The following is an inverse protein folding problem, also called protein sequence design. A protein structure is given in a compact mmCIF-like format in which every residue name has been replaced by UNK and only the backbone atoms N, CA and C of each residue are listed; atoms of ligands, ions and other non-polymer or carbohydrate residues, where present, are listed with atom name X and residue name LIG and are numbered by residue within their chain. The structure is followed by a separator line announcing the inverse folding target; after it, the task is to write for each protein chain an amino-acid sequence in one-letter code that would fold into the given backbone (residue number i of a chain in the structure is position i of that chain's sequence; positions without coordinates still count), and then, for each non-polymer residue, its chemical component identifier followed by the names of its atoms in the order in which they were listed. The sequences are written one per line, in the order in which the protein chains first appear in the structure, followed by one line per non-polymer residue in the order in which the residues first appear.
data_IF_121123022368
#
_entry.id   IF_121123022368
#
_cell.length_a   1.000
_cell.length_b   1.000
_cell.length_c   1.000
_cell.angle_alpha   90.00
_cell.angle_beta   90.00
_cell.angle_gamma   90.00
#
_symmetry.space_group_name_H-M   'P 1'
#
loop_
_entity.id
_entity.type
_entity.pdbx_description
1 polymer ?
#
# COMPACT_ATOMS: atom_id res chain seq x y z
N UNK A 1 -27.23 11.07 23.69
CA UNK A 1 -26.63 11.54 24.83
C UNK A 1 -26.99 13.44 24.95
N UNK A 2 -28.86 13.55 25.27
CA UNK A 2 -29.16 15.01 25.92
C UNK A 2 -28.49 15.76 26.97
N UNK A 3 -28.07 16.81 26.40
CA UNK A 3 -27.43 17.49 27.53
C UNK A 3 -28.78 18.60 27.72
N UNK A 4 -29.75 18.49 28.56
CA UNK A 4 -30.67 19.16 28.88
C UNK A 4 -29.59 20.93 28.90
N UNK A 5 -30.31 21.79 28.22
CA UNK A 5 -30.17 23.40 28.60
C UNK A 5 -31.13 23.98 29.79
N UNK A 6 -30.52 23.35 31.44
CA UNK A 6 -30.89 24.22 32.78
C UNK A 6 -31.42 25.82 32.57
N UNK A 7 -31.75 26.39 32.48
CA UNK A 7 -32.49 27.92 32.37
C UNK A 7 -32.41 28.39 33.62
N UNK A 8 -31.79 29.47 34.17
CA UNK A 8 -31.09 29.61 35.47
C UNK A 8 -33.14 30.20 35.62
N UNK A 9 -33.96 29.78 36.52
CA UNK A 9 -34.61 31.11 37.37
C UNK A 9 -34.61 31.91 38.19
N UNK A 10 -34.10 33.07 38.05
CA UNK A 10 -34.85 33.88 38.65
C UNK A 10 -35.87 34.33 39.18
N UNK A 11 -35.49 33.60 40.62
CA UNK A 11 -36.14 33.86 41.83
C UNK A 11 -36.18 35.52 42.19
N UNK A 12 -37.36 36.09 41.90
CA UNK A 12 -37.89 36.85 42.15
C UNK A 12 -37.54 37.02 44.22
N UNK A 13 -36.44 38.27 44.11
CA UNK A 13 -36.89 38.53 46.01
C UNK A 13 -37.78 39.52 45.96
N UNK A 14 -39.11 39.33 46.92
CA UNK A 14 -39.99 39.93 47.37
C UNK A 14 -39.21 41.39 47.91
N UNK A 15 -38.77 41.88 47.99
CA UNK A 15 -38.70 43.22 48.90
C UNK A 15 -39.94 44.50 48.96
N UNK A 16 -40.35 43.94 50.08
CA UNK A 16 -40.98 44.56 50.67
C UNK A 16 -41.25 46.37 50.56
N UNK A 17 -41.92 46.89 49.80
CA UNK A 17 -41.69 48.11 49.28
C UNK A 17 -42.47 48.65 50.05
N UNK A 18 -42.12 49.51 51.29
CA UNK A 18 -43.46 50.04 51.54
C UNK A 18 -43.76 51.10 50.58
N UNK A 19 -45.48 51.57 50.93
CA UNK A 19 -45.55 52.19 49.69
C UNK A 19 -45.42 53.26 49.17
N UNK A 20 -44.09 53.67 48.40
CA UNK A 20 -43.81 55.14 48.00
C UNK A 20 -45.18 56.07 47.34
N UNK A 21 -45.17 57.06 48.44
CA UNK A 21 -45.78 58.33 48.41
C UNK A 21 -45.84 58.66 47.01
N UNK A 22 -46.31 58.53 45.99
CA UNK A 22 -46.09 58.96 45.02
C UNK A 22 -46.02 60.55 44.88
N UNK A 23 -45.07 61.28 45.44
CA UNK A 23 -45.37 62.74 45.67
C UNK A 23 -45.95 63.49 44.66
N UNK A 24 -45.59 62.79 43.07
CA UNK A 24 -46.61 63.49 42.28
C UNK A 24 -48.19 63.49 41.96
N UNK A 25 -48.37 62.71 42.93
CA UNK A 25 -50.14 62.52 43.00
C UNK A 25 -50.53 63.02 44.19
N UNK A 26 -49.72 64.47 44.98
CA UNK A 26 -50.19 64.91 45.86
C UNK A 26 -50.47 66.08 45.48
N UNK A 27 -51.47 66.75 45.36
CA UNK A 27 -51.93 68.54 45.24
C UNK A 27 -50.92 68.97 45.87
N UNK A 28 -50.75 70.12 45.27
CA UNK A 28 -49.85 71.53 46.25
C UNK A 28 -50.40 72.13 47.25
N UNK A 29 -52.01 72.31 47.44
CA UNK A 29 -52.73 72.43 48.27
C UNK A 29 -52.73 71.55 49.98
N UNK A 30 -52.18 70.15 49.44
CA UNK A 30 -52.64 68.87 50.25
C UNK A 30 -51.05 69.43 50.79
N UNK A 31 -50.07 69.37 49.96
CA UNK A 31 -48.52 69.75 50.26
C UNK A 31 -48.71 71.04 51.34
N UNK A 32 -48.76 71.96 50.90
CA UNK A 32 -49.32 73.39 51.72
C UNK A 32 -49.68 72.88 53.28
N UNK A 33 -50.39 71.89 53.54
CA UNK A 33 -50.75 71.99 54.75
C UNK A 33 -49.62 71.10 56.02
N UNK A 34 -48.58 70.94 55.18
CA UNK A 34 -47.29 70.09 55.81
C UNK A 34 -46.32 70.60 56.82
N UNK A 35 -46.08 70.10 57.66
CA UNK A 35 -44.98 71.25 58.30
C UNK A 35 -43.52 71.22 57.66
N UNK A 36 -42.64 72.10 57.61
CA UNK A 36 -41.24 72.10 56.93
C UNK A 36 -40.67 70.96 57.41
N UNK A 37 -40.37 70.24 58.54
CA UNK A 37 -39.75 69.70 59.14
C UNK A 37 -40.10 68.08 58.27
N UNK A 38 -41.68 67.57 57.94
CA UNK A 38 -42.28 66.09 57.68
C UNK A 38 -41.77 66.84 55.93
N UNK A 39 -41.82 67.51 55.21
CA UNK A 39 -41.37 67.86 53.85
C UNK A 39 -40.25 67.51 53.57
N UNK A 40 -39.24 68.04 54.50
CA UNK A 40 -37.63 67.65 54.23
C UNK A 40 -37.53 66.01 54.29
N UNK A 41 -38.07 65.02 55.71
CA UNK A 41 -37.79 64.36 55.96
C UNK A 41 -38.85 63.37 54.44
N UNK A 42 -39.94 63.70 54.05
CA UNK A 42 -40.14 62.88 52.68
C UNK A 42 -39.40 63.08 51.42
N UNK A 43 -38.88 64.09 51.09
CA UNK A 43 -37.43 64.58 50.46
C UNK A 43 -36.57 63.80 50.31
N UNK A 44 -36.01 64.05 51.44
CA UNK A 44 -34.56 62.87 51.87
C UNK A 44 -34.77 61.26 51.61
N UNK A 45 -36.09 60.84 51.47
CA UNK A 45 -36.75 59.62 51.71
C UNK A 45 -36.66 58.94 50.10
N UNK A 46 -37.66 60.12 49.12
CA UNK A 46 -37.86 60.09 47.71
C UNK A 46 -36.19 60.64 46.99
N UNK A 47 -35.21 60.81 47.63
CA UNK A 47 -34.12 61.28 47.10
C UNK A 47 -33.37 59.83 47.17
N UNK A 48 -33.16 59.47 48.52
CA UNK A 48 -32.38 58.04 48.95
C UNK A 48 -32.72 56.90 47.69
N UNK A 49 -34.70 56.92 47.75
CA UNK A 49 -34.76 55.58 46.77
C UNK A 49 -34.73 55.82 45.52
N UNK A 50 -34.74 57.42 44.70
CA UNK A 50 -34.30 57.63 43.55
C UNK A 50 -32.69 57.04 43.56
N UNK A 51 -31.89 57.83 44.41
CA UNK A 51 -30.53 56.83 44.24
C UNK A 51 -30.52 55.48 43.95
N UNK A 52 -31.13 54.97 44.81
CA UNK A 52 -30.70 53.51 44.88
C UNK A 52 -31.44 52.85 43.62
N UNK A 53 -32.81 53.18 43.06
CA UNK A 53 -33.61 52.92 41.51
C UNK A 53 -32.01 52.86 40.60
N UNK A 54 -31.28 54.17 40.99
CA UNK A 54 -30.47 54.50 40.02
C UNK A 54 -29.11 53.63 39.88
N UNK A 55 -28.57 53.15 40.96
CA UNK A 55 -27.38 52.29 41.28
C UNK A 55 -28.16 50.62 41.11
N UNK A 56 -29.21 50.45 40.89
CA UNK A 56 -29.53 49.18 40.96
C UNK A 56 -29.92 49.14 38.87
N UNK A 57 -30.40 50.14 38.56
CA UNK A 57 -30.38 50.09 37.06
C UNK A 57 -29.00 50.03 36.57
N UNK A 58 -27.59 50.77 36.91
CA UNK A 58 -26.85 50.82 36.75
C UNK A 58 -25.98 49.37 36.61
N UNK A 59 -26.22 49.11 38.26
CA UNK A 59 -25.94 47.04 38.05
C UNK A 59 -26.48 46.91 37.00
N UNK A 60 -27.83 46.59 37.04
CA UNK A 60 -28.56 45.66 35.86
C UNK A 60 -27.55 45.81 34.65
N UNK A 61 -27.65 46.99 33.88
CA UNK A 61 -26.88 47.32 33.01
C UNK A 61 -25.59 46.87 32.61
N UNK A 62 -25.08 46.96 33.66
CA UNK A 62 -23.53 46.32 33.56
C UNK A 62 -23.89 45.13 33.40
N UNK A 63 -24.06 43.96 34.09
CA UNK A 63 -24.51 42.80 34.17
C UNK A 63 -25.22 42.25 32.55
N UNK A 64 -26.13 42.82 32.01
CA UNK A 64 -26.35 42.63 31.01
C UNK A 64 -25.34 42.51 29.59
N UNK A 65 -24.47 43.81 29.76
CA UNK A 65 -23.49 44.25 28.99
C UNK A 65 -22.46 42.78 29.20
N UNK A 66 -22.20 42.62 30.51
CA UNK A 66 -21.04 41.22 30.81
C UNK A 66 -21.87 40.48 30.30
N UNK A 67 -23.20 39.57 30.15
CA UNK A 67 -23.39 38.79 29.72
C UNK A 67 -23.55 38.72 27.85
N UNK A 68 -23.67 40.01 27.41
CA UNK A 68 -23.53 40.02 25.55
C UNK A 68 -22.36 40.05 25.36
N UNK A 69 -21.46 39.94 26.13
CA UNK A 69 -19.57 39.99 26.20
C UNK A 69 -19.43 38.53 26.23
N UNK A 70 -19.95 37.81 27.04
CA UNK A 70 -20.22 36.52 27.17
C UNK A 70 -20.54 35.31 25.47
N UNK A 71 -21.78 36.30 25.15
CA UNK A 71 -22.27 35.26 24.02
C UNK A 71 -21.49 35.66 22.99
N UNK A 72 -21.00 37.07 22.87
CA UNK A 72 -20.17 37.38 22.05
C UNK A 72 -18.61 36.55 21.55
N UNK A 73 -17.84 36.60 22.64
CA UNK A 73 -17.40 35.38 22.47
C UNK A 73 -17.30 33.76 22.22
N UNK A 74 -18.77 33.39 23.22
CA UNK A 74 -18.98 32.02 22.40
C UNK A 74 -19.35 31.73 21.21
N UNK A 75 -19.97 32.97 20.43
CA UNK A 75 -20.23 33.41 19.00
C UNK A 75 -19.03 32.71 18.37
N UNK A 76 -17.89 33.70 18.61
CA UNK A 76 -16.60 33.70 17.84
C UNK A 76 -15.96 32.25 18.13
N UNK A 77 -16.21 31.66 19.64
CA UNK A 77 -15.36 30.38 19.64
C UNK A 77 -15.76 29.67 18.43
N UNK A 78 -17.52 28.93 18.70
CA UNK A 78 -17.99 28.65 17.98
C UNK A 78 -18.05 28.52 16.42
N UNK A 79 -17.63 29.49 16.00
CA UNK A 79 -17.49 30.10 14.65
C UNK A 79 -16.03 29.55 14.46
N UNK A 80 -14.88 29.69 15.05
CA UNK A 80 -13.75 28.76 15.13
C UNK A 80 -13.80 27.55 14.63
N UNK A 81 -14.26 26.97 15.92
CA UNK A 81 -14.53 25.21 15.71
C UNK A 81 -15.04 24.64 14.69
N UNK A 82 -16.41 25.46 14.00
CA UNK A 82 -17.09 25.48 13.14
C UNK A 82 -15.82 25.34 11.63
N UNK A 83 -15.12 26.32 11.25
CA UNK A 83 -13.98 26.55 10.78
C UNK A 83 -13.26 25.53 10.18
N UNK A 84 -12.73 24.82 11.79
CA UNK A 84 -12.20 24.05 11.75
C UNK A 84 -12.46 22.55 10.93
N UNK A 85 -13.85 22.12 11.64
CA UNK A 85 -14.67 21.27 11.02
C UNK A 85 -14.56 21.18 9.41
N UNK A 86 -15.23 22.25 8.78
CA UNK A 86 -14.86 22.58 7.68
C UNK A 86 -14.01 22.28 7.01
N UNK A 87 -12.74 22.86 7.16
CA UNK A 87 -11.39 22.51 6.43
C UNK A 87 -11.26 20.88 6.87
N UNK A 88 -11.20 20.02 8.09
CA UNK A 88 -11.30 18.63 8.20
C UNK A 88 -12.16 18.33 7.45
N UNK A 89 -13.39 18.53 7.45
CA UNK A 89 -14.26 17.58 6.17
C UNK A 89 -14.21 18.06 4.63
N UNK A 90 -13.18 19.27 3.93
CA UNK A 90 -12.72 19.12 3.04
C UNK A 90 -11.33 18.48 2.90
N UNK A 91 -10.40 18.08 3.65
CA UNK A 91 -9.30 17.37 3.37
C UNK A 91 -9.85 15.80 3.46
N UNK A 92 -10.75 15.82 4.20
CA UNK A 92 -11.35 14.31 4.13
C UNK A 92 -11.80 13.56 2.91
N UNK A 93 -12.76 15.18 2.16
CA UNK A 93 -13.32 15.02 0.63
C UNK A 93 -11.94 15.13 -0.23
N UNK A 94 -10.94 15.29 -0.03
CA UNK A 94 -9.62 15.25 -1.28
C UNK A 94 -8.66 13.85 -1.06
N UNK A 95 -8.93 13.45 0.18
CA UNK A 95 -8.16 12.66 0.38
C UNK A 95 -8.83 10.89 -0.03
N UNK A 96 -10.96 11.00 0.05
CA UNK A 96 -11.70 10.10 -0.57
C UNK A 96 -11.29 9.80 -2.42
N UNK A 97 -11.13 11.43 -2.54
CA UNK A 97 -10.82 11.30 -4.19
C UNK A 97 -9.43 10.63 -4.87
N UNK A 98 -7.96 11.33 -3.57
CA UNK A 98 -7.29 10.52 -3.79
C UNK A 98 -7.31 9.11 -3.56
N UNK A 99 -8.11 8.37 -2.89
CA UNK A 99 -7.52 6.35 -2.54
C UNK A 99 -8.47 6.70 -3.60
N UNK A 100 -9.71 6.96 -4.13
CA UNK A 100 -10.17 5.92 -5.37
C UNK A 100 -9.72 6.77 -6.72
N UNK A 101 -8.85 7.59 -7.16
CA UNK A 101 -7.67 7.64 -7.71
C UNK A 101 -6.46 6.33 -7.76
N UNK A 102 -6.22 5.95 -6.75
CA UNK A 102 -5.49 4.94 -6.38
C UNK A 102 -5.81 3.39 -6.24
N UNK A 103 -6.97 3.35 -6.14
CA UNK A 103 -8.05 2.22 -6.33
C UNK A 103 -7.99 1.94 -7.77
N UNK A 104 -8.69 2.63 -8.71
CA UNK A 104 -8.56 2.84 -9.90
C UNK A 104 -7.44 2.67 -10.22
N UNK A 105 -5.87 3.23 -10.03
CA UNK A 105 -4.69 2.65 -10.28
C UNK A 105 -4.40 1.07 -10.62
N UNK A 106 -4.66 0.89 -8.87
CA UNK A 106 -4.90 -0.87 -8.86
C UNK A 106 -5.38 -1.51 -9.43
N UNK A 107 -6.31 -1.27 -9.93
CA UNK A 107 -7.14 -2.02 -11.12
C UNK A 107 -6.76 -2.14 -12.53
N UNK A 108 -6.24 -1.01 -12.64
CA UNK A 108 -5.72 -0.91 -14.27
C UNK A 108 -4.34 -2.11 -14.00
N UNK A 109 -3.19 -1.73 -12.98
CA UNK A 109 -2.13 -2.53 -12.85
C UNK A 109 -2.72 -4.17 -12.58
N UNK A 110 -3.37 -4.64 -12.19
CA UNK A 110 -4.37 -5.60 -12.03
C UNK A 110 -4.25 -6.36 -13.32
N UNK A 111 -5.30 -5.77 -14.29
CA UNK A 111 -5.32 -5.85 -15.40
C UNK A 111 -4.56 -6.66 -16.71
N UNK A 112 -3.16 -5.69 -16.20
CA UNK A 112 -2.17 -5.55 -17.51
C UNK A 112 -1.08 -7.05 -16.88
N UNK A 113 -1.54 -7.02 -15.44
CA UNK A 113 -0.77 -7.79 -14.67
C UNK A 113 -1.35 -9.50 -15.35
N UNK A 114 -2.39 -9.69 -15.36
CA UNK A 114 -3.41 -10.48 -15.68
C UNK A 114 -3.14 -10.70 -17.31
N UNK A 115 -2.84 -10.09 -18.11
CA UNK A 115 -2.57 -9.91 -19.50
C UNK A 115 -1.48 -10.33 -19.59
N UNK A 116 0.05 -9.80 -19.09
CA UNK A 116 0.98 -10.42 -18.44
C UNK A 116 0.99 -11.33 -18.57
N UNK A 117 0.22 -12.33 -17.56
CA UNK A 117 0.78 -13.54 -17.02
C UNK A 117 0.15 -14.77 -17.93
N UNK A 118 -0.79 -14.30 -18.91
CA UNK A 118 -1.39 -14.85 -20.05
C UNK A 118 -0.70 -14.98 -21.37
N UNK A 119 0.15 -14.04 -21.76
CA UNK A 119 0.79 -13.95 -22.73
C UNK A 119 2.70 -15.06 -22.07
N UNK A 120 2.62 -14.58 -21.32
CA UNK A 120 3.89 -15.16 -20.68
C UNK A 120 3.58 -16.84 -20.49
N UNK A 121 2.85 -17.47 -20.09
CA UNK A 121 1.64 -18.57 -19.82
C UNK A 121 2.20 -19.20 -21.53
N UNK A 122 1.51 -18.45 -22.19
CA UNK A 122 1.08 -18.75 -23.76
C UNK A 122 2.49 -18.95 -24.53
N UNK A 123 3.92 -17.99 -23.90
CA UNK A 123 4.97 -18.55 -24.62
C UNK A 123 5.48 -19.38 -24.30
N UNK A 124 5.93 -19.31 -23.38
CA UNK A 124 6.10 -20.70 -22.63
C UNK A 124 5.87 -22.05 -22.95
N UNK A 125 4.45 -22.34 -23.50
CA UNK A 125 4.22 -23.65 -23.79
C UNK A 125 4.47 -23.65 -24.88
N UNK A 126 4.35 -22.29 -25.92
CA UNK A 126 4.72 -23.01 -27.36
C UNK A 126 6.77 -23.19 -27.58
N UNK A 127 6.87 -22.64 -26.39
CA UNK A 127 8.82 -23.06 -26.44
C UNK A 127 8.91 -24.12 -26.19
N UNK A 128 8.06 -24.65 -25.27
CA UNK A 128 8.73 -26.02 -24.54
C UNK A 128 7.31 -26.57 -25.40
N UNK A 129 6.83 -26.97 -26.61
CA UNK A 129 6.39 -27.16 -27.89
C UNK A 129 7.65 -27.83 -28.65
N UNK A 130 8.38 -26.28 -29.03
CA UNK A 130 9.53 -26.31 -30.11
C UNK A 130 10.22 -27.00 -30.11
N UNK A 131 10.44 -26.78 -27.97
CA UNK A 131 11.80 -27.79 -27.52
C UNK A 131 11.50 -29.25 -27.50
N UNK A 132 10.63 -29.72 -27.35
CA UNK A 132 10.00 -31.16 -27.75
C UNK A 132 9.86 -32.03 -28.90
N UNK A 133 9.49 -30.85 -29.57
CA UNK A 133 9.74 -31.35 -31.77
C UNK A 133 10.92 -31.49 -31.65
N UNK A 134 11.88 -30.47 -31.03
CA UNK A 134 13.53 -30.84 -31.14
C UNK A 134 13.99 -31.94 -30.97
N UNK A 135 13.44 -31.91 -29.50
CA UNK A 135 14.13 -33.38 -28.84
C UNK A 135 14.07 -34.22 -29.64
N UNK A 136 12.80 -34.90 -29.86
CA UNK A 136 12.14 -35.88 -30.93
C UNK A 136 13.31 -36.24 -32.22
N UNK A 137 13.15 -35.19 -33.09
CA UNK A 137 14.05 -34.43 -34.06
C UNK A 137 15.67 -35.38 -33.51
N UNK A 138 16.15 -34.99 -32.79
CA UNK A 138 17.28 -35.58 -32.43
C UNK A 138 17.24 -36.89 -31.78
N UNK A 139 16.45 -37.35 -31.35
CA UNK A 139 16.21 -38.86 -31.00
C UNK A 139 16.01 -39.75 -31.83
N UNK A 140 15.43 -39.03 -32.98
CA UNK A 140 15.42 -40.02 -34.70
C UNK A 140 16.88 -39.79 -35.05
N UNK A 141 17.33 -38.80 -35.42
CA UNK A 141 19.02 -38.88 -35.92
C UNK A 141 19.62 -39.74 -35.30
N UNK A 142 19.43 -40.18 -33.72
CA UNK A 142 20.58 -40.59 -32.85
C UNK A 142 20.60 -42.16 -33.72
N UNK A 143 18.82 -42.12 -33.29
CA UNK A 143 18.51 -43.81 -33.93
C UNK A 143 18.96 -44.45 -35.11
N UNK A 144 19.32 -43.05 -36.02
CA UNK A 144 19.56 -43.39 -37.82
C UNK A 144 20.83 -43.57 -37.47
N UNK A 145 22.12 -42.52 -36.85
CA UNK A 145 23.39 -42.87 -36.66
C UNK A 145 23.99 -44.17 -35.91
N UNK A 146 23.40 -44.67 -34.66
CA UNK A 146 23.43 -46.03 -34.28
C UNK A 146 23.35 -46.91 -35.48
N UNK A 147 22.30 -47.07 -36.13
CA UNK A 147 21.72 -48.09 -36.94
C UNK A 147 23.16 -47.97 -38.43
N UNK A 148 23.08 -46.98 -38.66
CA UNK A 148 24.07 -46.61 -39.75
C UNK A 148 25.86 -47.41 -39.13
N UNK A 149 25.75 -47.02 -37.94
CA UNK A 149 26.98 -47.93 -37.31
C UNK A 149 27.11 -49.03 -37.32
N UNK A 150 26.13 -49.17 -36.84
CA UNK A 150 25.46 -51.33 -36.80
C UNK A 150 26.06 -51.96 -38.09
N UNK A 151 25.43 -50.75 -39.19
CA UNK A 151 25.79 -51.35 -40.32
C UNK A 151 26.99 -51.27 -41.17
N UNK A 152 27.51 -50.48 -40.83
CA UNK A 152 29.37 -50.43 -40.79
C UNK A 152 30.42 -51.49 -40.25
N UNK A 153 29.31 -51.84 -38.47
CA UNK A 153 30.55 -52.65 -38.20
C UNK A 153 29.94 -54.19 -38.32
N UNK A 154 29.01 -54.59 -39.32
CA UNK A 154 28.80 -55.54 -40.01
C UNK A 154 29.30 -55.94 -41.26
N UNK A 155 29.76 -54.57 -41.95
CA UNK A 155 30.65 -54.19 -43.03
C UNK A 155 32.19 -55.17 -42.92
N UNK A 156 32.44 -54.41 -42.07
CA UNK A 156 34.12 -53.96 -41.42
C UNK A 156 34.22 -55.85 -40.97
N UNK A 157 33.37 -56.30 -40.00
CA UNK A 157 33.35 -57.99 -39.85
C UNK A 157 32.99 -58.86 -40.74
N UNK A 158 32.88 -58.81 -42.36
CA UNK A 158 32.61 -59.19 -43.35
C UNK A 158 33.61 -59.25 -44.22
N UNK A 159 34.33 -58.13 -44.24
CA UNK A 159 36.45 -57.56 -45.18
C UNK A 159 36.92 -58.18 -44.11
N UNK A 160 36.99 -58.20 -42.75
CA UNK A 160 38.02 -58.90 -42.33
C UNK A 160 37.98 -60.49 -42.12
N UNK A 161 36.74 -61.11 -42.14
CA UNK A 161 36.66 -62.38 -42.48
C UNK A 161 37.33 -63.18 -44.01
N UNK A 162 36.79 -62.36 -44.57
CA UNK A 162 37.27 -62.57 -46.41
C UNK A 162 38.87 -61.93 -46.33
N UNK A 163 39.52 -60.97 -45.78
CA UNK A 163 40.79 -61.22 -45.47
C UNK A 163 41.98 -62.29 -44.47
N UNK A 164 40.78 -62.84 -43.68
CA UNK A 164 41.18 -64.55 -43.13
C UNK A 164 41.44 -65.31 -43.72
N UNK A 165 40.14 -65.40 -44.81
CA UNK A 165 39.65 -66.71 -45.64
C UNK A 165 41.27 -66.47 -46.84
N UNK A 166 41.12 -65.86 -47.62
CA UNK A 166 41.88 -65.14 -48.34
C UNK A 166 43.72 -64.92 -47.92
N UNK A 167 43.91 -64.83 -46.56
CA UNK A 167 45.36 -65.25 -45.56
C UNK A 167 45.56 -66.57 -45.62
N UNK A 168 44.39 -67.11 -45.30
CA UNK A 168 43.98 -68.93 -45.21
C UNK A 168 44.65 -69.48 -46.18
N UNK A 169 44.02 -69.33 -47.06
CA UNK A 169 44.26 -69.60 -48.72
C UNK A 169 45.68 -69.50 -49.11
N UNK A 170 45.62 -68.53 -48.97
CA UNK A 170 47.42 -68.03 -49.43
C UNK A 170 48.40 -69.24 -48.48
N UNK A 171 48.19 -69.18 -47.25
CA UNK A 171 48.88 -70.15 -46.56
C UNK A 171 48.93 -71.58 -46.50
N UNK A 172 47.52 -72.01 -46.65
CA UNK A 172 47.41 -73.20 -47.17
C UNK A 172 48.20 -73.54 -48.32
N UNK A 173 48.02 -72.85 -49.49
CA UNK A 173 49.12 -72.69 -50.87
C UNK A 173 50.47 -72.43 -50.58
N UNK A 174 51.27 -72.09 -49.55
CA UNK A 174 52.34 -71.88 -49.14
C UNK A 174 52.97 -72.86 -47.96
N UNK A 175 52.18 -74.02 -47.77
CA UNK A 175 52.67 -75.07 -46.98
C UNK A 175 53.27 -76.33 -47.34
N UNK A 176 53.29 -76.37 -49.10
CA UNK A 176 54.39 -77.31 -49.75
C UNK A 176 55.38 -76.47 -50.11
N UNK A 177 55.87 -75.45 -49.55
CA UNK A 177 57.25 -74.51 -49.90
C UNK A 177 57.85 -74.09 -48.47
N UNK A 178 58.24 -74.81 -47.89
CA UNK A 178 59.18 -74.29 -47.08
C UNK A 178 60.46 -73.36 -46.31
N UNK A 179 59.45 -73.02 -45.35
CA UNK A 179 60.21 -73.12 -43.99
C UNK A 179 61.47 -72.26 -44.31
N UNK A 180 61.43 -70.55 -44.07
CA UNK A 180 62.28 -69.75 -44.07
C UNK A 180 62.12 -68.87 -42.99
N UNK A 181 63.31 -68.81 -41.80
CA UNK A 181 62.98 -67.68 -40.85
C UNK A 181 63.98 -66.32 -40.88
N UNK A 182 62.82 -65.58 -40.24
CA UNK A 182 63.91 -64.34 -40.32
C UNK A 182 63.21 -63.29 -39.32
N UNK A 183 64.03 -62.41 -38.34
CA UNK A 183 63.87 -61.99 -37.33
C UNK A 183 63.60 -60.33 -37.51
N UNK A 184 62.81 -60.92 -36.52
CA UNK A 184 62.32 -59.20 -35.35
C UNK A 184 63.18 -57.91 -36.17
N UNK A 185 62.38 -56.99 -36.52
CA UNK A 185 62.45 -56.09 -37.13
C UNK A 185 61.77 -54.73 -36.29
N UNK A 186 61.92 -54.18 -35.70
CA UNK A 186 60.90 -52.92 -34.75
C UNK A 186 60.55 -51.84 -36.26
N UNK A 187 59.69 -51.66 -36.58
CA UNK A 187 58.83 -50.10 -37.18
C UNK A 187 57.48 -49.55 -36.47
N UNK A 188 56.93 -49.55 -35.87
CA UNK A 188 56.69 -48.31 -35.89
C UNK A 188 54.95 -48.09 -35.88
N UNK A 189 54.49 -47.76 -34.84
CA UNK A 189 53.14 -47.00 -35.21
C UNK A 189 53.35 -45.41 -35.35
N UNK A 190 52.98 -45.10 -36.41
CA UNK A 190 52.34 -43.99 -36.99
C UNK A 190 51.52 -43.27 -35.86
N UNK A 191 51.16 -42.73 -34.82
CA UNK A 191 50.12 -41.94 -34.26
C UNK A 191 50.18 -40.37 -34.89
N UNK A 192 48.63 -40.82 -35.29
CA UNK A 192 48.15 -39.56 -35.59
C UNK A 192 47.80 -38.26 -34.73
N UNK A 193 48.83 -36.76 -35.14
CA UNK A 193 48.53 -35.88 -34.29
C UNK A 193 47.01 -35.46 -33.99
N UNK A 194 45.81 -35.70 -35.18
CA UNK A 194 44.52 -34.92 -34.87
C UNK A 194 43.62 -35.63 -34.13
N UNK A 195 44.17 -36.40 -33.24
CA UNK A 195 42.84 -37.29 -31.87
C UNK A 195 43.26 -36.33 -30.43
N UNK A 196 42.22 -35.32 -30.82
CA UNK A 196 42.07 -34.53 -29.41
C UNK A 196 41.88 -35.83 -27.87
N UNK A 197 42.49 -35.50 -27.81
CA UNK A 197 42.57 -35.93 -25.69
C UNK A 197 41.33 -36.71 -25.44
N UNK A 198 40.71 -37.27 -24.95
CA UNK A 198 40.11 -37.81 -23.97
C UNK A 198 40.69 -38.10 -22.91
N UNK A 199 40.13 -37.24 -22.05
CA UNK A 199 40.66 -36.66 -20.58
C UNK A 199 40.04 -38.16 -20.04
N UNK A 200 40.49 -38.81 -19.57
CA UNK A 200 40.01 -40.07 -18.88
C UNK A 200 39.86 -39.52 -17.35
N UNK A 201 38.15 -39.27 -17.20
CA UNK A 201 38.11 -38.62 -15.88
C UNK A 201 37.98 -39.77 -14.90
N UNK A 202 38.88 -40.30 -14.30
CA UNK A 202 39.13 -41.52 -13.48
C UNK A 202 40.67 -40.64 -12.73
N UNK A 203 40.69 -39.74 -11.65
CA UNK A 203 41.10 -39.34 -10.74
C UNK A 203 40.64 -38.27 -10.19
N UNK A 204 39.58 -38.60 -9.53
CA UNK A 204 39.41 -37.37 -8.27
C UNK A 204 40.94 -37.38 -6.93
N UNK A 205 41.27 -36.04 -6.80
CA UNK A 205 41.81 -35.86 -6.43
C UNK A 205 41.77 -34.12 -5.77
N UNK A 206 40.92 -33.78 -4.57
CA UNK A 206 40.64 -32.88 -3.97
C UNK A 206 41.92 -31.98 -3.75
N UNK A 207 42.45 -30.69 -4.03
CA UNK A 207 42.95 -29.99 -3.08
C UNK A 207 42.13 -28.42 -3.57
#
# INVERSE_FOLDING_TARGET
MEKGAQQPQLSAAKSAECPADDLSKITDDELLKWGKEELVRRLRRAEAEKMSVILDHSNLMREVNRRLQQHLNEIRSLKDVNQKLQEDNQELRDLCCFLDDDRQKGKRVSREWQRLGRYSAGLMRKEVAIYLQKLKELEQRQAEVIRENLELKEVCLMLEEERHNNTTTYRSNLSDSSRLECHVGSHCMVCDPELQVICDTSRGTVC
#
